data_IF_841957594632
#
_entry.id   IF_841957594632
#
_cell.length_a   1.000
_cell.length_b   1.000
_cell.length_c   1.000
_cell.angle_alpha   90.00
_cell.angle_beta   90.00
_cell.angle_gamma   90.00
#
_symmetry.space_group_name_H-M   'P 1'
#
loop_
_entity.id
_entity.type
_entity.pdbx_description
1 polymer ?
#
# COMPACT_ATOMS: atom_id res chain seq x y z
N UNK A 1 -36.44 -52.02 -27.57
CA UNK A 1 -36.17 -51.22 -26.91
C UNK A 1 -37.66 -50.37 -26.92
N UNK A 2 -38.34 -49.51 -26.23
CA UNK A 2 -39.64 -48.47 -26.52
C UNK A 2 -39.17 -47.78 -26.58
N UNK A 3 -39.47 -46.97 -27.29
CA UNK A 3 -39.24 -45.56 -27.83
C UNK A 3 -39.59 -44.23 -26.62
N UNK A 4 -40.83 -44.52 -25.85
CA UNK A 4 -40.94 -43.53 -24.53
C UNK A 4 -39.43 -44.10 -23.73
N UNK A 5 -38.71 -45.22 -23.27
CA UNK A 5 -37.72 -45.11 -22.46
C UNK A 5 -36.57 -44.38 -22.86
N UNK A 6 -36.43 -45.04 -24.26
CA UNK A 6 -34.93 -43.91 -24.95
C UNK A 6 -35.65 -41.73 -24.68
N UNK A 7 -37.03 -41.86 -25.09
CA UNK A 7 -37.09 -40.26 -24.49
C UNK A 7 -36.87 -39.86 -22.50
N UNK A 8 -37.12 -41.00 -22.22
CA UNK A 8 -36.49 -40.88 -20.12
C UNK A 8 -35.36 -40.63 -20.53
N UNK A 9 -34.55 -41.52 -20.89
CA UNK A 9 -33.26 -41.85 -20.91
C UNK A 9 -32.25 -40.29 -21.50
N UNK A 10 -32.80 -39.48 -22.50
CA UNK A 10 -32.19 -38.56 -22.84
C UNK A 10 -32.80 -37.83 -22.08
N UNK A 11 -33.57 -37.16 -21.67
CA UNK A 11 -34.44 -36.50 -20.73
C UNK A 11 -33.35 -36.04 -19.26
N UNK A 12 -33.31 -37.05 -18.49
CA UNK A 12 -32.06 -37.01 -17.57
C UNK A 12 -30.83 -36.83 -17.78
N UNK A 13 -29.78 -37.75 -19.39
CA UNK A 13 -29.04 -37.54 -19.59
C UNK A 13 -28.98 -35.51 -19.58
N UNK A 14 -29.87 -34.94 -19.94
CA UNK A 14 -29.36 -33.84 -20.77
C UNK A 14 -29.97 -33.09 -19.03
N UNK A 15 -30.20 -33.43 -18.36
CA UNK A 15 -30.79 -33.00 -16.50
C UNK A 15 -29.56 -32.21 -15.90
N UNK A 16 -28.85 -34.11 -15.94
CA UNK A 16 -27.21 -34.06 -15.15
C UNK A 16 -26.25 -33.67 -16.21
N UNK A 17 -26.36 -33.64 -17.10
CA UNK A 17 -25.22 -32.30 -18.11
C UNK A 17 -25.33 -30.99 -17.47
N UNK A 18 -26.88 -30.59 -17.67
CA UNK A 18 -27.16 -29.46 -16.60
C UNK A 18 -26.94 -29.08 -15.31
N UNK A 19 -26.65 -29.74 -14.73
CA UNK A 19 -26.28 -29.88 -13.02
C UNK A 19 -25.16 -29.89 -12.64
N UNK A 20 -24.10 -30.40 -13.59
CA UNK A 20 -22.58 -30.55 -13.85
C UNK A 20 -21.92 -28.92 -14.05
N UNK A 21 -22.56 -28.25 -15.09
CA UNK A 21 -22.06 -26.77 -15.77
C UNK A 21 -22.73 -25.67 -14.48
N UNK A 22 -23.58 -26.29 -13.55
CA UNK A 22 -23.70 -25.08 -12.86
C UNK A 22 -23.22 -24.97 -11.58
N UNK A 23 -22.21 -26.26 -11.10
CA UNK A 23 -20.90 -26.62 -10.13
C UNK A 23 -19.64 -25.83 -10.40
N UNK A 24 -19.57 -25.84 -11.63
CA UNK A 24 -18.07 -25.12 -12.10
C UNK A 24 -17.85 -23.57 -11.97
N UNK A 25 -18.85 -23.10 -11.59
CA UNK A 25 -18.55 -21.51 -10.89
C UNK A 25 -17.91 -21.44 -9.70
N UNK A 26 -16.62 -21.81 -10.24
CA UNK A 26 -15.33 -20.92 -9.35
C UNK A 26 -15.61 -19.63 -8.86
N UNK A 27 -16.12 -19.46 -6.97
CA UNK A 27 -16.14 -18.33 -6.49
C UNK A 27 -15.04 -17.10 -6.98
N UNK A 28 -15.31 -16.39 -8.08
CA UNK A 28 -14.42 -15.70 -7.89
C UNK A 28 -13.88 -14.90 -6.16
N UNK A 29 -12.61 -14.69 -5.72
CA UNK A 29 -12.54 -13.95 -4.51
C UNK A 29 -13.54 -13.15 -4.53
N UNK A 30 -14.39 -12.63 -4.10
CA UNK A 30 -15.44 -12.09 -3.97
C UNK A 30 -14.39 -10.36 -3.30
N UNK A 31 -14.06 -9.32 -3.95
CA UNK A 31 -13.39 -8.32 -3.83
C UNK A 31 -14.19 -7.62 -2.62
N UNK A 32 -13.90 -7.24 -1.37
CA UNK A 32 -14.07 -6.77 0.01
C UNK A 32 -14.96 -5.37 -0.90
N UNK A 33 -16.77 -5.35 -0.32
CA UNK A 33 -17.65 -4.12 -0.41
C UNK A 33 -17.05 -3.03 -0.02
N UNK A 34 -15.90 -2.79 -0.41
CA UNK A 34 -15.33 -1.10 0.04
C UNK A 34 -16.59 0.22 0.01
N UNK A 35 -16.75 0.80 1.27
CA UNK A 35 -17.47 1.40 1.37
C UNK A 35 -16.50 3.38 0.90
N UNK A 36 -17.08 3.72 -0.26
CA UNK A 36 -16.59 4.39 -1.34
C UNK A 36 -17.31 6.05 -0.52
N UNK A 37 -16.20 6.57 0.71
CA UNK A 37 -16.24 7.73 1.47
C UNK A 37 -16.15 9.30 0.52
N UNK A 38 -15.49 8.87 -0.49
CA UNK A 38 -14.64 9.98 -1.24
C UNK A 38 -14.83 10.29 -2.53
N UNK A 39 -15.78 8.77 -3.25
CA UNK A 39 -16.09 8.85 -4.39
C UNK A 39 -16.69 10.28 -5.22
N UNK A 40 -17.18 10.90 -4.88
CA UNK A 40 -17.17 12.02 -5.31
C UNK A 40 -16.36 13.01 -5.96
N UNK A 41 -15.32 13.62 -5.42
CA UNK A 41 -13.71 14.15 -5.84
C UNK A 41 -13.32 12.95 -6.97
N UNK A 42 -13.54 13.39 -8.09
CA UNK A 42 -12.84 12.41 -9.22
C UNK A 42 -11.70 13.46 -9.37
N UNK A 43 -10.44 13.54 -8.92
CA UNK A 43 -9.21 13.56 -9.09
C UNK A 43 -7.94 13.28 -9.56
N UNK A 44 -8.33 12.18 -10.06
CA UNK A 44 -7.54 11.08 -11.01
C UNK A 44 -8.35 10.44 -11.98
N UNK A 45 -9.12 11.87 -12.67
CA UNK A 45 -9.93 12.11 -13.94
C UNK A 45 -9.07 11.16 -15.26
N UNK A 46 -7.39 10.90 -15.47
CA UNK A 46 -7.07 11.38 -16.68
C UNK A 46 -6.23 10.00 -16.71
N UNK A 47 -6.17 9.13 -15.59
CA UNK A 47 -5.77 7.42 -15.57
C UNK A 47 -6.79 6.72 -15.65
N UNK A 48 -7.65 6.68 -16.70
CA UNK A 48 -8.62 5.63 -17.09
C UNK A 48 -8.55 3.93 -16.79
N UNK A 49 -8.07 3.95 -15.49
CA UNK A 49 -8.40 2.72 -14.87
C UNK A 49 -9.86 2.58 -14.65
N UNK A 50 -10.40 1.13 -14.34
CA UNK A 50 -10.93 0.81 -14.09
C UNK A 50 -11.59 0.99 -12.37
N UNK A 51 -10.59 1.40 -12.04
CA UNK A 51 -10.42 1.21 -10.36
C UNK A 51 -9.96 2.69 -10.00
N UNK A 52 -10.63 3.63 -10.67
CA UNK A 52 -10.47 5.32 -10.70
C UNK A 52 -10.69 5.72 -9.30
N UNK A 53 -11.97 5.08 -8.59
CA UNK A 53 -12.76 5.06 -7.24
C UNK A 53 -12.19 4.50 -6.53
N UNK A 54 -11.58 3.22 -6.13
CA UNK A 54 -10.65 2.95 -5.14
C UNK A 54 -9.35 3.25 -5.29
N UNK A 55 -8.44 3.59 -6.40
CA UNK A 55 -7.25 4.71 -6.28
C UNK A 55 -7.72 5.82 -5.52
N UNK A 56 -8.83 6.51 -5.82
CA UNK A 56 -9.11 7.98 -5.18
C UNK A 56 -9.82 7.86 -3.97
N UNK A 57 -10.01 6.86 -3.52
CA UNK A 57 -10.74 6.44 -2.23
C UNK A 57 -9.52 6.02 -1.39
N UNK A 58 -8.40 5.17 -2.00
CA UNK A 58 -7.19 5.07 -1.45
C UNK A 58 -6.20 5.89 -1.04
N UNK A 59 -6.08 7.13 -2.00
CA UNK A 59 -5.30 8.13 -1.71
C UNK A 59 -5.70 9.18 -0.66
N UNK A 60 -7.39 9.30 -0.81
CA UNK A 60 -8.04 10.01 0.45
C UNK A 60 -7.99 9.51 1.40
N UNK A 61 -7.59 8.19 2.23
CA UNK A 61 -7.82 7.24 3.22
C UNK A 61 -6.48 7.61 3.85
N UNK A 62 -5.18 7.71 2.91
CA UNK A 62 -3.83 8.15 3.38
C UNK A 62 -3.78 9.36 3.76
N UNK A 63 -4.10 9.99 3.08
CA UNK A 63 -4.40 11.96 3.29
C UNK A 63 -4.81 11.75 4.88
N UNK A 64 -5.66 11.31 5.20
CA UNK A 64 -6.45 11.58 6.19
C UNK A 64 -6.03 10.50 7.26
N UNK A 65 -4.98 9.13 7.29
CA UNK A 65 -4.53 8.63 8.29
C UNK A 65 -3.36 9.40 8.17
N UNK A 66 -2.61 10.03 7.49
CA UNK A 66 -1.00 10.63 7.84
C UNK A 66 -1.26 12.10 8.69
N UNK A 67 -2.71 12.58 8.24
CA UNK A 67 -3.00 13.84 9.19
C UNK A 67 -3.39 13.83 10.46
N UNK A 68 -4.25 12.42 10.72
CA UNK A 68 -5.01 11.68 12.30
C UNK A 68 -3.65 11.52 13.20
N UNK A 69 -2.49 10.86 12.12
CA UNK A 69 -1.11 9.91 12.89
C UNK A 69 -0.43 11.46 13.29
N UNK A 70 0.43 12.27 11.92
CA UNK A 70 1.44 13.68 12.06
C UNK A 70 1.05 14.69 12.70
N UNK A 71 -0.19 15.27 12.27
CA UNK A 71 -0.55 16.81 12.73
C UNK A 71 -2.17 16.48 13.56
N UNK A 72 -2.49 15.72 14.19
CA UNK A 72 -3.92 15.66 14.18
C UNK A 72 -4.28 17.25 15.38
N UNK A 73 -3.48 18.05 15.58
CA UNK A 73 -4.04 19.11 16.17
C UNK A 73 -4.31 20.55 14.71
N UNK A 74 -3.27 20.88 14.20
CA UNK A 74 -3.65 21.74 12.95
C UNK A 74 -4.11 21.20 11.83
N UNK A 75 -4.13 19.94 11.26
CA UNK A 75 -4.92 19.10 10.61
C UNK A 75 -3.90 19.34 9.00
N UNK A 76 -2.63 19.66 9.17
CA UNK A 76 -1.99 20.41 8.07
C UNK A 76 -1.45 19.50 6.92
N UNK A 77 -2.13 19.40 5.71
CA UNK A 77 -1.29 18.52 5.04
C UNK A 77 0.13 18.46 4.50
N UNK A 78 0.50 19.38 4.40
CA UNK A 78 2.04 19.30 4.30
C UNK A 78 2.71 18.92 5.89
N UNK A 79 2.21 19.53 6.65
CA UNK A 79 3.17 19.28 7.58
C UNK A 79 3.35 17.77 8.35
N UNK A 80 2.04 16.92 7.43
CA UNK A 80 2.26 15.34 7.87
C UNK A 80 2.90 14.65 6.54
N UNK A 81 2.99 15.13 5.19
CA UNK A 81 3.48 14.33 4.62
C UNK A 81 5.18 14.67 4.87
N UNK A 82 5.54 15.84 5.23
CA UNK A 82 7.22 16.06 6.00
C UNK A 82 7.21 14.99 6.70
N UNK A 83 6.37 15.09 7.80
CA UNK A 83 6.79 14.53 8.84
C UNK A 83 6.93 12.30 8.41
N UNK A 84 5.65 12.22 7.85
CA UNK A 84 5.48 10.95 6.85
C UNK A 84 6.86 10.36 6.21
N UNK A 85 7.22 11.15 5.26
CA UNK A 85 8.31 11.24 4.35
C UNK A 85 9.86 11.11 5.02
N UNK A 86 9.96 11.80 6.46
CA UNK A 86 11.35 11.82 6.82
C UNK A 86 11.39 10.72 7.70
N UNK A 87 10.10 9.79 8.47
CA UNK A 87 9.89 8.76 8.75
C UNK A 87 10.69 7.51 7.94
N UNK A 88 9.31 8.01 6.18
CA UNK A 88 10.02 6.82 5.52
C UNK A 88 11.84 6.51 4.92
N UNK A 89 12.54 7.85 5.56
CA UNK A 89 13.81 7.95 5.05
C UNK A 89 14.49 7.39 5.98
N UNK A 90 14.48 7.14 6.97
CA UNK A 90 15.18 6.45 8.75
C UNK A 90 14.02 5.44 8.21
N UNK A 91 13.58 4.65 7.93
CA UNK A 91 12.95 3.46 8.22
C UNK A 91 12.17 3.26 9.63
N UNK A 92 10.97 4.52 9.94
CA UNK A 92 10.93 4.45 11.27
C UNK A 92 9.11 4.99 11.36
N UNK A 93 8.71 4.58 10.41
CA UNK A 93 6.94 4.49 10.18
C UNK A 93 6.84 3.34 10.89
N UNK A 94 5.53 4.09 11.46
CA UNK A 94 5.06 2.25 12.72
C UNK A 94 3.59 2.37 11.59
N UNK A 95 3.63 1.74 10.85
CA UNK A 95 2.39 1.62 10.03
C UNK A 95 1.28 0.71 10.47
N UNK A 96 1.31 0.13 11.84
CA UNK A 96 0.43 -0.44 12.60
C UNK A 96 -0.64 0.75 13.19
N UNK A 97 0.41 1.78 13.64
CA UNK A 97 -0.05 3.08 14.71
C UNK A 97 -0.86 3.56 13.37
N UNK A 98 -0.57 4.12 12.55
CA UNK A 98 -0.67 5.19 11.60
C UNK A 98 -2.41 4.66 10.65
N UNK A 99 -2.33 3.03 10.25
CA UNK A 99 -3.53 2.72 9.56
C UNK A 99 -4.52 2.53 10.14
N UNK A 100 -5.85 3.53 9.63
CA UNK A 100 -6.74 2.93 10.04
C UNK A 100 -7.80 1.99 9.45
N UNK A 101 -8.40 1.50 9.97
CA UNK A 101 -9.84 0.48 9.57
C UNK A 101 -10.09 0.35 8.03
N UNK A 102 -10.48 1.48 7.80
CA UNK A 102 -10.91 1.96 6.07
C UNK A 102 -9.63 1.53 5.29
N UNK A 103 -8.06 1.78 6.34
CA UNK A 103 -7.31 1.79 4.68
C UNK A 103 -6.67 0.23 4.81
N UNK A 104 -7.21 -1.02 5.63
CA UNK A 104 -6.98 -1.89 5.77
C UNK A 104 -7.53 -2.57 4.78
N UNK A 105 -9.36 -2.37 4.79
CA UNK A 105 -10.37 -2.66 3.16
C UNK A 105 -9.89 -2.43 2.69
N UNK A 106 -9.65 -0.71 2.36
CA UNK A 106 -8.79 -0.63 1.06
C UNK A 106 -7.49 -1.53 0.23
N UNK A 107 -6.82 -1.78 1.57
CA UNK A 107 -5.47 -2.78 1.76
C UNK A 107 -6.17 -3.67 0.67
N UNK A 108 -6.81 -4.60 1.36
CA UNK A 108 -7.73 -6.27 0.86
C UNK A 108 -8.06 -5.87 -0.51
N UNK A 109 -8.69 -4.64 -1.01
CA UNK A 109 -9.04 -4.78 -2.20
C UNK A 109 -7.94 -4.49 -3.41
N UNK A 110 -6.99 -3.74 -2.53
CA UNK A 110 -5.59 -3.62 -3.82
C UNK A 110 -5.08 -4.24 -4.11
N UNK A 111 -4.58 -5.17 -2.42
CA UNK A 111 -4.39 -6.75 -3.15
C UNK A 111 -4.66 -7.69 -4.36
N UNK A 112 -5.93 -7.64 -4.55
CA UNK A 112 -6.50 -8.63 -5.57
C UNK A 112 -5.88 -8.03 -7.16
N UNK A 113 -5.37 -6.79 -7.19
CA UNK A 113 -4.54 -6.32 -8.23
C UNK A 113 -3.03 -7.14 -8.53
N UNK A 114 -2.90 -8.17 -8.61
CA UNK A 114 -1.36 -8.80 -8.14
C UNK A 114 -0.74 -7.71 -9.52
N UNK A 115 -0.85 -7.38 -10.71
CA UNK A 115 -0.34 -6.65 -11.29
C UNK A 115 0.07 -5.25 -10.97
N UNK A 116 -0.43 -4.87 -9.70
CA UNK A 116 -0.08 -3.72 -9.51
C UNK A 116 1.45 -3.53 -8.76
N UNK A 117 1.50 -4.80 -7.75
CA UNK A 117 2.31 -4.80 -6.81
C UNK A 117 3.48 -5.52 -7.03
N UNK A 118 4.90 -5.59 -6.50
CA UNK A 118 5.95 -6.20 -6.38
C UNK A 118 6.24 -6.82 -5.32
N UNK A 119 6.36 -8.20 -5.27
CA UNK A 119 5.89 -8.50 -3.58
C UNK A 119 7.73 -9.52 -3.32
N UNK A 120 8.37 -9.48 -4.34
CA UNK A 120 9.51 -10.72 -4.39
C UNK A 120 10.52 -10.46 -2.88
N UNK A 121 10.59 -11.69 -2.74
CA UNK A 121 11.82 -11.79 -1.10
C UNK A 121 11.49 -10.30 -0.32
N UNK A 122 10.39 -9.80 -0.07
CA UNK A 122 10.01 -9.26 0.95
C UNK A 122 10.48 -7.92 1.01
N UNK A 123 10.46 -7.17 0.03
CA UNK A 123 10.19 -6.06 -0.63
C UNK A 123 9.10 -6.04 -1.06
N UNK A 124 8.58 -4.99 -1.09
CA UNK A 124 7.01 -4.67 -0.93
C UNK A 124 7.24 -3.43 -1.89
N UNK A 125 7.02 -3.29 -3.25
CA UNK A 125 6.84 -1.84 -3.97
C UNK A 125 5.62 -2.09 -4.78
N UNK A 126 5.50 -0.90 -5.22
CA UNK A 126 4.53 -0.63 -6.69
C UNK A 126 5.12 -1.48 -7.91
N UNK A 127 4.63 -2.28 -8.80
CA UNK A 127 5.35 -2.50 -9.50
C UNK A 127 5.00 -1.25 -10.99
N UNK A 128 6.68 -1.04 -11.00
CA UNK A 128 6.51 -0.04 -11.65
C UNK A 128 6.83 0.28 -13.12
N UNK A 129 6.22 -1.18 -13.62
CA UNK A 129 6.14 -1.61 -14.86
C UNK A 129 4.59 -1.60 -15.34
N UNK A 130 3.87 -1.42 -14.30
CA UNK A 130 2.10 -0.97 -14.81
C UNK A 130 1.78 -0.23 -15.55
N UNK A 131 1.08 0.36 -15.96
CA UNK A 131 0.57 0.95 -17.05
C UNK A 131 0.05 2.10 -15.89
N UNK A 132 -0.54 1.74 -14.74
CA UNK A 132 -0.85 3.11 -14.03
C UNK A 132 0.33 3.80 -13.63
N UNK A 133 1.72 3.85 -13.38
CA UNK A 133 3.05 4.62 -13.04
C UNK A 133 2.90 5.41 -14.31
N UNK A 134 3.44 4.69 -15.21
CA UNK A 134 3.13 5.50 -16.36
C UNK A 134 2.12 6.62 -16.84
N UNK A 135 0.94 6.18 -16.44
CA UNK A 135 0.13 7.30 -16.48
C UNK A 135 0.02 8.35 -15.36
N UNK A 136 0.69 7.93 -14.00
CA UNK A 136 0.69 8.87 -13.05
C UNK A 136 1.69 9.77 -13.01
N UNK A 137 3.02 9.25 -13.52
CA UNK A 137 4.05 10.09 -13.87
C UNK A 137 3.61 11.33 -14.85
N UNK A 138 3.33 10.95 -16.13
CA UNK A 138 2.88 11.81 -17.23
C UNK A 138 1.75 13.21 -16.68
N UNK A 139 0.84 12.76 -15.62
CA UNK A 139 -0.27 13.81 -15.22
C UNK A 139 0.74 14.52 -13.81
N UNK A 140 1.63 14.25 -13.58
CA UNK A 140 2.23 14.78 -12.63
C UNK A 140 1.89 16.51 -13.18
N UNK A 141 2.13 17.05 -12.03
CA UNK A 141 2.22 18.77 -12.34
C UNK A 141 3.96 18.84 -12.57
N UNK A 142 4.40 19.78 -14.01
CA UNK A 142 5.07 19.90 -14.95
C UNK A 142 6.45 20.61 -13.88
N UNK A 143 7.85 20.12 -13.78
CA UNK A 143 8.76 20.17 -13.15
C UNK A 143 9.78 19.36 -13.17
N UNK A 144 10.92 19.02 -12.76
CA UNK A 144 12.06 18.53 -12.32
C UNK A 144 11.59 16.98 -11.93
N UNK A 145 10.82 17.08 -10.92
CA UNK A 145 10.24 15.69 -10.55
C UNK A 145 9.85 15.16 -11.39
N UNK A 146 8.60 15.52 -12.66
CA UNK A 146 7.84 14.92 -13.73
C UNK A 146 8.97 14.14 -14.61
N UNK A 147 9.95 15.53 -15.25
CA UNK A 147 11.01 14.39 -16.18
C UNK A 147 11.58 13.41 -15.12
N UNK A 148 11.94 13.85 -14.33
CA UNK A 148 12.80 12.70 -13.62
C UNK A 148 12.31 11.23 -13.22
N UNK A 149 10.96 11.16 -12.81
CA UNK A 149 9.79 10.13 -12.58
C UNK A 149 9.26 9.88 -14.41
N UNK A 150 9.23 10.26 -15.59
CA UNK A 150 9.16 9.80 -16.61
C UNK A 150 10.64 8.98 -17.30
N UNK A 151 12.02 9.82 -17.14
CA UNK A 151 12.77 9.25 -17.26
C UNK A 151 13.07 7.59 -17.00
N UNK A 152 12.83 7.72 -15.28
CA UNK A 152 13.07 6.50 -14.94
C UNK A 152 12.53 5.35 -15.54
N UNK A 153 10.98 6.06 -15.32
CA UNK A 153 9.40 4.74 -15.81
C UNK A 153 9.94 4.47 -17.49
N UNK A 154 10.54 5.53 -18.47
CA UNK A 154 11.00 5.03 -19.68
C UNK A 154 12.18 4.11 -19.68
N UNK A 155 12.89 4.44 -19.06
CA UNK A 155 14.06 2.86 -18.94
C UNK A 155 14.29 1.92 -17.78
N UNK A 156 12.89 2.13 -17.16
CA UNK A 156 12.60 0.71 -16.32
C UNK A 156 13.84 0.40 -15.36
N UNK A 157 14.23 2.23 -14.84
CA UNK A 157 15.01 1.82 -13.71
C UNK A 157 14.40 2.76 -12.37
N UNK A 158 13.37 2.68 -12.39
CA UNK A 158 12.64 3.12 -11.16
C UNK A 158 12.70 2.11 -9.67
N UNK A 159 13.36 3.08 -8.67
CA UNK A 159 13.39 2.37 -7.21
C UNK A 159 13.68 3.87 -6.09
N UNK A 160 13.06 3.56 -5.34
CA UNK A 160 12.75 4.56 -4.19
C UNK A 160 14.50 5.51 -4.02
N UNK A 161 15.78 4.76 -4.48
CA UNK A 161 16.66 5.21 -4.20
C UNK A 161 17.29 6.63 -5.39
N UNK A 162 16.51 5.99 -6.58
CA UNK A 162 16.75 7.31 -7.59
C UNK A 162 15.61 8.06 -7.96
N UNK A 163 14.55 8.46 -7.10
CA UNK A 163 13.48 8.89 -6.90
C UNK A 163 13.57 9.71 -5.36
N UNK A 164 14.15 9.23 -4.54
CA UNK A 164 14.02 10.03 -2.99
C UNK A 164 14.17 11.24 -2.66
N UNK A 165 15.80 11.69 -3.81
CA UNK A 165 15.86 12.61 -3.43
C UNK A 165 14.85 14.14 -4.25
N UNK A 166 14.48 14.00 -5.42
CA UNK A 166 13.68 14.76 -5.67
C UNK A 166 12.09 14.90 -5.09
N UNK A 167 11.72 13.45 -4.96
CA UNK A 167 10.56 13.42 -3.72
C UNK A 167 10.99 14.33 -2.42
N UNK A 168 11.90 14.61 -2.24
CA UNK A 168 12.41 15.15 -0.90
C UNK A 168 12.37 16.84 -0.94
N UNK A 169 13.06 16.99 -2.14
CA UNK A 169 13.06 18.27 -2.72
C UNK A 169 11.47 18.90 -2.96
N UNK A 170 10.69 18.30 -3.33
CA UNK A 170 9.50 18.92 -3.85
C UNK A 170 8.43 18.18 -3.12
N UNK A 171 8.61 17.64 -1.34
CA UNK A 171 7.80 17.07 -0.19
C UNK A 171 6.55 18.17 -0.70
N UNK A 172 6.66 19.91 -0.32
CA UNK A 172 5.25 20.62 -0.13
C UNK A 172 4.35 20.25 -1.32
N UNK A 173 4.57 20.04 -2.74
CA UNK A 173 4.21 20.13 -4.11
C UNK A 173 3.19 18.78 -3.82
N UNK A 174 3.80 17.55 -3.22
CA UNK A 174 3.09 16.88 -3.35
C UNK A 174 1.14 16.97 -2.72
N UNK A 175 0.96 17.36 -1.84
CA UNK A 175 -0.43 18.22 -1.59
C UNK A 175 -0.91 19.06 -2.94
N UNK A 176 -0.39 19.34 -3.71
CA UNK A 176 -0.69 19.91 -4.66
C UNK A 176 -1.16 19.29 -5.66
N UNK A 177 -0.44 18.18 -6.14
CA UNK A 177 0.00 16.93 -7.22
C UNK A 177 -0.79 15.94 -6.62
N UNK A 178 -2.12 15.29 -7.31
CA UNK A 178 -2.67 14.36 -6.71
C UNK A 178 -2.40 13.05 -7.48
N UNK A 179 -1.58 13.32 -8.71
CA UNK A 179 -0.99 12.13 -9.20
C UNK A 179 0.18 11.47 -8.46
N UNK A 180 1.13 12.41 -7.99
CA UNK A 180 2.16 12.57 -6.99
C UNK A 180 1.91 11.79 -5.89
N UNK A 181 0.90 12.54 -4.96
CA UNK A 181 0.10 11.92 -3.47
C UNK A 181 -0.12 10.27 -3.87
N UNK A 182 -0.58 10.21 -4.69
CA UNK A 182 -1.47 8.84 -5.37
C UNK A 182 0.13 7.83 -5.77
N UNK A 183 0.97 8.27 -5.92
CA UNK A 183 2.03 7.39 -6.66
C UNK A 183 2.88 7.23 -4.71
N UNK A 184 3.04 8.37 -3.99
CA UNK A 184 3.34 7.95 -2.45
C UNK A 184 2.66 7.02 -1.98
N UNK A 185 1.29 7.09 -2.02
CA UNK A 185 0.74 7.00 -1.40
C UNK A 185 0.43 5.18 -1.58
N UNK A 186 0.82 4.77 -3.02
CA UNK A 186 0.67 3.44 -3.78
C UNK A 186 2.37 2.67 -3.29
N UNK A 187 3.12 3.32 -2.86
CA UNK A 187 4.86 3.05 -3.04
C UNK A 187 5.10 3.05 -1.83
N UNK A 188 5.22 3.93 -0.90
CA UNK A 188 5.66 4.18 0.68
C UNK A 188 4.46 3.71 1.33
N UNK A 189 3.27 3.56 1.20
CA UNK A 189 2.18 3.43 2.15
C UNK A 189 1.53 2.01 1.96
N UNK A 190 0.62 1.53 0.97
CA UNK A 190 0.07 0.74 0.78
C UNK A 190 1.40 -0.51 0.19
N UNK A 191 2.01 -0.41 -0.58
CA UNK A 191 2.92 -1.20 -0.94
C UNK A 191 3.66 -1.69 0.65
N UNK A 192 3.75 -1.08 1.92
CA UNK A 192 4.66 -1.35 3.10
C UNK A 192 3.78 -2.49 3.82
N UNK A 193 2.21 -2.04 4.05
CA UNK A 193 1.30 -2.87 4.48
C UNK A 193 1.23 -4.53 4.09
N UNK A 194 2.02 -4.86 3.02
CA UNK A 194 2.31 -6.24 2.82
C UNK A 194 3.35 -7.06 4.02
N UNK A 195 3.89 -6.33 4.62
CA UNK A 195 5.19 -6.23 5.73
C UNK A 195 4.33 -6.54 7.12
N UNK A 196 3.33 -5.93 7.14
CA UNK A 196 2.59 -4.99 8.21
C UNK A 196 1.82 -6.26 8.83
N UNK A 197 2.32 -7.27 9.89
CA UNK A 197 1.13 -7.91 11.26
C UNK A 197 0.66 -6.81 11.70
N UNK A 198 -1.18 -6.85 11.56
CA UNK A 198 -1.72 -6.33 12.11
C UNK A 198 -2.22 -7.19 13.16
N UNK A 199 -2.38 -7.96 13.43
CA UNK A 199 -2.44 -8.64 14.61
C UNK A 199 -1.54 -8.12 16.26
N UNK A 200 -0.43 -7.64 15.33
CA UNK A 200 0.84 -6.98 16.60
C UNK A 200 0.27 -5.78 16.97
N UNK A 201 0.09 -5.22 18.59
CA UNK A 201 0.23 -4.12 19.18
C UNK A 201 0.91 -3.48 18.61
N UNK A 202 1.05 -1.98 18.40
CA UNK A 202 2.03 -1.11 18.35
C UNK A 202 2.60 -1.23 19.18
N UNK A 203 4.40 -1.20 18.82
CA UNK A 203 5.22 -1.35 19.47
C UNK A 203 4.95 0.15 20.61
N UNK A 204 4.96 -0.03 22.33
CA UNK A 204 4.85 0.66 23.02
C UNK A 204 5.79 2.29 22.84
N UNK A 205 5.76 2.98 23.14
CA UNK A 205 6.53 4.22 23.05
C UNK A 205 7.67 3.68 24.43
N UNK A 206 9.24 3.51 23.94
CA UNK A 206 9.94 3.24 25.42
C UNK A 206 9.84 4.63 25.79
N UNK A 207 9.46 4.14 26.78
CA UNK A 207 9.81 5.62 27.88
C UNK A 207 11.29 5.36 28.47
N UNK A 208 12.28 6.54 27.69
CA UNK A 208 13.47 6.40 27.78
C UNK A 208 13.68 7.51 29.69
N UNK A 209 12.60 7.66 30.24
CA UNK A 209 13.10 7.69 31.60
C UNK A 209 12.84 6.32 32.62
N UNK A 210 12.15 5.28 31.98
CA UNK A 210 12.29 4.12 32.75
C UNK A 210 13.59 3.41 32.96
N UNK A 211 14.48 3.76 33.85
CA UNK A 211 15.95 3.14 34.38
C UNK A 211 16.40 1.85 33.98
N UNK A 212 16.87 1.09 33.11
CA UNK A 212 17.37 0.14 32.92
C UNK A 212 17.49 -0.80 34.45
N UNK A 213 16.76 -1.56 34.39
CA UNK A 213 16.93 -2.56 35.15
C UNK A 213 18.48 -3.32 34.91
N UNK A 214 19.23 -2.68 36.39
CA UNK A 214 20.50 -3.48 36.32
C UNK A 214 20.54 -5.07 35.92
N UNK A 215 20.50 -5.47 35.40
CA UNK A 215 21.05 -7.11 35.33
C UNK A 215 22.19 -6.93 36.05
N UNK A 216 22.54 -7.52 37.52
CA UNK A 216 23.59 -7.68 38.22
C UNK A 216 24.24 -8.59 37.23
N UNK A 217 25.19 -8.66 36.67
CA UNK A 217 26.80 -9.11 36.36
C UNK A 217 27.39 -9.10 37.57
N UNK A 218 28.15 -10.22 38.02
CA UNK A 218 28.49 -10.76 38.81
C UNK A 218 30.29 -10.25 38.33
N UNK A 219 30.37 -9.39 38.96
CA UNK A 219 31.56 -8.78 38.59
C UNK A 219 33.33 -9.47 39.64
N UNK A 220 33.52 -10.48 38.88
CA UNK A 220 34.73 -11.15 39.53
C UNK A 220 35.77 -10.26 38.88
N UNK A 221 36.36 -9.20 39.37
CA UNK A 221 37.07 -8.27 39.17
C UNK A 221 38.72 -8.67 39.91
N UNK A 222 39.63 -8.85 38.69
CA UNK A 222 40.63 -9.00 38.91
C UNK A 222 42.20 -8.56 38.23
N UNK A 223 41.61 -6.89 38.28
CA UNK A 223 42.63 -6.25 37.05
C UNK A 223 43.72 -6.22 38.08
N UNK A 224 44.71 -6.83 38.35
CA UNK A 224 46.43 -6.71 38.22
C UNK A 224 47.09 -5.98 37.06
N UNK A 225 47.53 -4.73 36.95
CA UNK A 225 48.23 -4.08 36.14
C UNK A 225 49.49 -3.83 36.33
N UNK A 226 50.26 -3.94 35.42
CA UNK A 226 51.51 -2.96 35.74
C UNK A 226 52.14 -2.32 34.23
N UNK A 227 51.96 -1.42 34.35
CA UNK A 227 52.96 -0.94 33.34
C UNK A 227 54.24 -0.43 33.72
N UNK A 228 54.91 -1.10 32.54
CA UNK A 228 56.07 -0.64 31.31
C UNK A 228 56.39 -1.05 30.35
#
# INVERSE_FOLDING_TARGET
MNKHNIMKFKLIITCLIASLVLWNCKQEPKTPEVDYKYANNNELKDCKSKDSLLLNEALMSFEKDLINAYDPKTQSPNRSYVRFLSDVRVNKVNYIAITSKHTKELFEALKSKSDLWNTKEGDYTLNYANPLVACIASNMQEGDLKITFNALVDTNSMSYRMYSEELRRNTISITKDKYLALFVALDLYYAKLFGVDFNKQPEANIDFNKKPVKKEIESKDSHEGHNH
#
